data_IF_314499093818
#
_entry.id   IF_314499093818
#
_cell.length_a   1.000
_cell.length_b   1.000
_cell.length_c   1.000
_cell.angle_alpha   90.00
_cell.angle_beta   90.00
_cell.angle_gamma   90.00
#
_symmetry.space_group_name_H-M   'P 1'
#
loop_
_entity.id
_entity.type
_entity.pdbx_description
1 polymer ?
#
# COMPACT_ATOMS: atom_id res chain seq x y z
N UNK A 1 18.33 17.83 -7.67
CA UNK A 1 17.54 17.07 -8.42
C UNK A 1 17.36 15.69 -8.23
N UNK A 2 18.53 15.04 -8.46
CA UNK A 2 18.64 14.08 -7.87
C UNK A 2 18.29 13.14 -7.04
N UNK A 3 19.10 13.86 -6.07
CA UNK A 3 19.00 13.51 -4.53
C UNK A 3 17.62 13.52 -3.42
N UNK A 4 16.92 14.72 -4.46
CA UNK A 4 15.85 14.75 -3.74
C UNK A 4 14.81 14.51 -4.06
N UNK A 5 14.76 13.64 -5.05
CA UNK A 5 14.07 12.19 -5.78
C UNK A 5 14.40 10.95 -5.20
N UNK A 6 15.31 11.04 -4.65
CA UNK A 6 15.73 9.56 -4.27
C UNK A 6 15.56 9.80 -2.67
N UNK A 7 15.22 10.94 -1.85
CA UNK A 7 14.81 11.33 -0.79
C UNK A 7 13.33 10.44 -0.19
N UNK A 8 12.87 11.50 -1.11
CA UNK A 8 11.02 11.00 -1.10
C UNK A 8 10.75 9.86 -1.44
N UNK A 9 11.65 8.60 -2.24
CA UNK A 9 11.12 7.41 -2.26
C UNK A 9 11.64 6.50 -1.10
N UNK A 10 12.67 6.86 -0.52
CA UNK A 10 13.63 6.56 0.65
C UNK A 10 12.23 6.95 1.63
N UNK A 11 11.42 7.55 1.99
CA UNK A 11 10.69 8.18 3.17
C UNK A 11 9.22 7.13 2.61
N UNK A 12 9.27 7.47 1.59
CA UNK A 12 7.68 6.49 1.39
C UNK A 12 7.87 5.29 1.75
N UNK A 13 8.87 4.57 1.10
CA UNK A 13 9.24 3.09 1.64
C UNK A 13 9.39 2.90 3.17
N UNK A 14 10.01 3.75 3.92
CA UNK A 14 10.21 3.59 5.15
C UNK A 14 8.99 3.19 5.75
N UNK A 15 7.93 4.97 5.34
CA UNK A 15 6.66 4.88 5.93
C UNK A 15 6.14 3.71 5.62
N UNK A 16 6.18 3.15 4.65
CA UNK A 16 5.03 1.58 4.06
C UNK A 16 5.92 0.61 5.00
N UNK A 17 6.95 0.29 5.02
CA UNK A 17 7.59 -0.74 5.84
C UNK A 17 7.76 -0.45 7.23
N UNK A 18 7.62 0.12 8.08
CA UNK A 18 6.95 0.41 9.15
C UNK A 18 5.21 0.23 9.63
N UNK A 19 4.19 0.75 8.57
CA UNK A 19 2.87 0.29 8.13
C UNK A 19 3.10 -1.01 8.16
N UNK A 20 3.53 -1.54 7.49
CA UNK A 20 3.40 -3.05 7.51
C UNK A 20 4.30 -4.21 8.58
N UNK A 21 5.43 -3.54 8.62
CA UNK A 21 5.91 -4.11 10.42
C UNK A 21 4.94 -4.11 11.49
N UNK A 22 4.00 -2.40 11.51
CA UNK A 22 3.27 -2.79 12.69
C UNK A 22 1.88 -3.53 12.68
N UNK A 23 1.37 -3.42 11.47
CA UNK A 23 0.30 -3.97 11.16
C UNK A 23 0.29 -5.88 11.44
N UNK A 24 1.97 -6.14 11.17
CA UNK A 24 1.76 -7.41 11.86
C UNK A 24 2.53 -7.91 13.26
N UNK A 25 1.96 -7.07 14.00
CA UNK A 25 2.91 -6.77 15.26
C UNK A 25 4.29 -7.38 15.79
N UNK A 26 5.50 -6.65 15.02
CA UNK A 26 6.41 -6.75 15.06
C UNK A 26 7.17 -5.76 15.59
N UNK A 27 8.00 -6.41 16.00
CA UNK A 27 9.74 -4.96 16.41
C UNK A 27 10.53 -5.17 15.58
N UNK A 28 11.20 -3.79 15.47
CA UNK A 28 12.06 -3.83 14.50
C UNK A 28 13.36 -4.66 14.54
N UNK A 29 13.70 -5.52 15.88
CA UNK A 29 14.76 -6.57 15.96
C UNK A 29 13.38 -7.76 15.42
N UNK A 30 12.41 -8.23 15.96
CA UNK A 30 12.21 -9.34 14.97
C UNK A 30 12.23 -9.01 13.61
N UNK A 31 11.94 -8.10 12.94
CA UNK A 31 11.97 -7.73 11.57
C UNK A 31 13.49 -8.00 10.80
N UNK A 32 14.52 -7.26 11.56
CA UNK A 32 15.54 -7.33 11.07
C UNK A 32 16.04 -8.78 11.64
N UNK A 33 15.86 -9.50 12.20
CA UNK A 33 16.00 -10.87 12.47
C UNK A 33 15.48 -11.40 11.13
N UNK A 34 14.44 -11.50 11.00
CA UNK A 34 14.02 -12.44 9.84
C UNK A 34 14.64 -12.36 8.59
N UNK A 35 14.76 -10.59 8.24
CA UNK A 35 15.57 -10.08 6.89
C UNK A 35 17.03 -9.92 7.07
N UNK A 36 17.52 -10.58 8.16
CA UNK A 36 18.60 -10.95 8.12
C UNK A 36 20.43 -9.83 8.07
N UNK A 37 19.43 -8.68 8.47
CA UNK A 37 20.06 -7.40 9.10
C UNK A 37 20.28 -6.48 10.25
N UNK A 38 20.69 -5.45 9.93
CA UNK A 38 20.93 -4.96 11.57
C UNK A 38 19.44 -4.39 12.26
N UNK A 39 19.36 -4.41 13.36
CA UNK A 39 18.02 -3.33 13.65
C UNK A 39 18.11 -2.04 13.54
N UNK A 40 19.12 -1.26 13.57
CA UNK A 40 19.46 -0.15 13.10
C UNK A 40 19.40 0.30 12.13
N UNK A 41 19.52 -1.03 11.11
CA UNK A 41 19.43 -0.67 9.40
C UNK A 41 17.60 -0.56 9.11
N UNK A 42 16.92 -1.31 9.55
CA UNK A 42 15.54 -1.51 9.45
C UNK A 42 15.06 0.52 10.51
N UNK A 43 15.74 0.44 11.39
CA UNK A 43 15.28 1.83 12.17
C UNK A 43 15.48 2.97 11.11
N UNK A 44 16.74 2.92 10.21
CA UNK A 44 17.57 4.19 9.48
C UNK A 44 16.05 4.21 7.85
N UNK A 45 15.96 2.49 7.48
CA UNK A 45 14.77 2.24 6.46
C UNK A 45 13.75 2.76 6.73
N UNK A 46 13.15 2.71 7.98
CA UNK A 46 12.02 3.41 8.39
C UNK A 46 11.65 5.05 8.69
N UNK A 47 12.75 5.41 9.04
CA UNK A 47 12.62 7.06 8.90
C UNK A 47 13.43 7.76 7.90
N UNK A 48 13.65 7.03 6.79
CA UNK A 48 13.99 7.43 5.57
C UNK A 48 15.25 7.78 5.25
N UNK A 49 15.94 7.64 6.16
CA UNK A 49 17.33 7.95 6.22
C UNK A 49 18.41 7.23 5.23
N UNK A 50 18.06 6.23 5.05
CA UNK A 50 18.83 5.05 3.93
C UNK A 50 17.74 4.62 2.85
N UNK A 51 18.71 4.09 1.99
CA UNK A 51 17.48 3.32 0.83
C UNK A 51 18.44 2.29 1.06
N UNK A 52 17.73 0.82 0.45
CA UNK A 52 18.53 -0.39 0.37
C UNK A 52 18.34 -0.79 -0.73
N UNK A 53 19.14 -2.02 -1.16
CA UNK A 53 18.98 -2.75 -2.67
C UNK A 53 17.96 -3.24 -2.98
N UNK A 54 17.77 -3.99 -3.96
CA UNK A 54 17.06 -4.25 -4.77
C UNK A 54 16.63 -5.70 -4.26
N UNK A 55 17.36 -6.37 -3.48
CA UNK A 55 17.38 -7.60 -3.25
C UNK A 55 17.29 -8.03 -1.68
N UNK A 56 16.68 -6.71 -1.02
CA UNK A 56 16.00 -6.30 0.54
C UNK A 56 14.80 -5.94 -0.46
N UNK A 57 14.46 -4.82 -0.78
CA UNK A 57 13.11 -5.22 -1.67
C UNK A 57 12.74 -6.09 -1.69
N UNK A 58 13.24 -6.49 -2.42
CA UNK A 58 12.50 -8.50 -2.93
C UNK A 58 12.10 -9.53 -1.44
N UNK A 59 12.77 -9.60 -0.30
CA UNK A 59 13.12 -9.88 0.92
C UNK A 59 11.62 -9.22 1.29
N UNK A 60 11.76 -8.14 1.29
CA UNK A 60 10.46 -7.40 2.44
C UNK A 60 8.99 -7.92 1.88
N UNK A 61 9.02 -7.28 0.19
CA UNK A 61 7.60 -7.99 -0.50
C UNK A 61 7.82 -9.44 -0.53
N UNK A 62 8.30 -10.17 -0.53
CA UNK A 62 8.34 -11.35 -0.26
C UNK A 62 7.59 -11.85 1.53
N UNK A 63 8.35 -11.39 2.36
CA UNK A 63 8.56 -11.88 4.04
C UNK A 63 6.53 -10.86 4.08
N UNK A 64 6.27 -9.82 3.27
CA UNK A 64 4.51 -9.44 4.11
C UNK A 64 3.78 -9.84 2.46
N UNK A 65 4.47 -10.48 1.93
CA UNK A 65 3.28 -11.23 0.74
C UNK A 65 2.60 -10.28 0.19
N UNK A 66 3.64 -8.81 -0.44
CA UNK A 66 3.09 -7.59 -1.39
C UNK A 66 3.81 -7.40 -2.46
N UNK A 67 3.43 -6.81 -3.38
CA UNK A 67 4.04 -6.21 -4.30
C UNK A 67 4.99 -5.02 -4.37
N UNK A 68 5.95 -4.61 -5.07
CA UNK A 68 6.77 -3.80 -4.97
C UNK A 68 6.42 -2.44 -5.05
N UNK A 69 4.86 -2.21 -5.99
CA UNK A 69 4.15 -1.34 -5.73
C UNK A 69 3.67 -0.53 -4.45
N UNK A 70 3.32 -1.98 -3.89
CA UNK A 70 2.58 -1.64 -2.38
C UNK A 70 3.77 -1.01 -1.46
N UNK A 71 4.88 -1.28 -1.46
CA UNK A 71 5.99 -0.45 -0.83
C UNK A 71 6.49 0.65 -1.10
N UNK A 72 5.68 1.72 -2.19
CA UNK A 72 6.12 2.74 -2.80
C UNK A 72 4.79 3.15 -2.72
N UNK A 73 3.44 2.96 -2.52
CA UNK A 73 2.06 3.12 -2.36
C UNK A 73 2.00 4.62 -1.52
N UNK A 74 1.94 6.02 -2.38
CA UNK A 74 1.55 7.06 -1.24
C UNK A 74 0.20 6.88 -0.97
N UNK A 75 0.16 7.55 0.63
CA UNK A 75 -1.58 8.04 0.59
C UNK A 75 -2.32 8.74 -0.31
N UNK A 76 -2.22 9.56 -1.25
CA UNK A 76 -3.02 10.45 -2.09
C UNK A 76 -3.16 9.38 -3.19
N UNK A 77 -2.20 8.11 -3.69
CA UNK A 77 -2.05 7.34 -4.70
C UNK A 77 -3.29 6.08 -4.15
N UNK A 78 -3.19 6.01 -2.62
CA UNK A 78 -4.11 4.69 -2.25
C UNK A 78 -5.41 5.15 -2.30
N UNK A 79 -6.13 6.63 -1.92
CA UNK A 79 -7.35 6.99 -1.65
C UNK A 79 -7.77 7.12 -2.90
N UNK A 80 -6.87 7.93 -4.22
CA UNK A 80 -7.38 7.99 -5.98
C UNK A 80 -7.69 6.35 -6.16
N UNK A 81 -6.80 5.21 -5.88
CA UNK A 81 -7.00 4.21 -6.38
C UNK A 81 -8.89 3.73 -5.68
N UNK A 82 -8.68 3.48 -4.58
CA UNK A 82 -10.11 3.42 -3.42
C UNK A 82 -11.06 4.18 -4.32
N UNK A 83 -11.18 5.33 -4.23
CA UNK A 83 -11.97 6.35 -5.07
C UNK A 83 -12.52 5.57 -6.44
N UNK A 84 -11.84 5.68 -7.49
CA UNK A 84 -12.06 5.09 -8.59
C UNK A 84 -12.48 3.34 -8.92
N UNK A 85 -12.23 2.78 -8.18
CA UNK A 85 -12.87 1.45 -7.43
C UNK A 85 -14.08 1.61 -7.00
N UNK A 86 -14.46 2.75 -5.82
CA UNK A 86 -15.31 3.08 -5.49
C UNK A 86 -16.69 3.51 -6.54
N UNK A 87 -16.32 4.51 -7.49
CA UNK A 87 -17.58 5.18 -9.01
C UNK A 87 -17.24 3.83 -9.38
N UNK A 88 -16.26 3.17 -9.71
CA UNK A 88 -16.64 1.79 -10.99
C UNK A 88 -17.71 0.73 -10.43
N UNK A 89 -17.69 0.36 -8.84
CA UNK A 89 -18.82 -0.33 -8.22
C UNK A 89 -19.75 0.28 -8.20
N UNK A 90 -19.93 1.66 -8.00
CA UNK A 90 -21.35 2.58 -8.16
C UNK A 90 -21.47 3.02 -9.57
N UNK A 91 -21.35 2.83 -10.72
CA UNK A 91 -21.93 2.77 -12.02
C UNK A 91 -22.26 0.91 -12.63
N UNK A 92 -21.84 0.18 -11.87
CA UNK A 92 -22.04 -0.99 -12.00
C UNK A 92 -23.21 -1.60 -10.98
N UNK A 93 -23.59 -0.87 -10.22
CA UNK A 93 -24.95 -1.13 -9.44
C UNK A 93 -25.90 -0.32 -9.88
N UNK A 94 -25.87 0.87 -10.31
CA UNK A 94 -26.28 1.66 -11.12
C UNK A 94 -27.21 1.24 -12.01
N UNK A 95 -26.24 0.70 -13.61
CA UNK A 95 -26.52 -0.71 -14.45
C UNK A 95 -27.31 -1.35 -13.86
N UNK A 96 -27.34 -2.22 -12.64
CA UNK A 96 -27.94 -3.28 -12.27
C UNK A 96 -29.53 -3.06 -11.73
N UNK A 97 -29.21 -1.62 -10.98
CA UNK A 97 -30.71 -0.97 -10.50
C UNK A 97 -31.72 -0.64 -11.38
N UNK A 98 -30.86 0.02 -12.93
CA UNK A 98 -31.69 0.46 -13.73
C UNK A 98 -32.23 -1.10 -14.48
N UNK A 99 -31.61 -1.80 -14.82
CA UNK A 99 -32.15 -3.23 -15.44
C UNK A 99 -33.48 -3.90 -14.29
N UNK A 100 -33.26 -3.54 -13.29
CA UNK A 100 -34.15 -4.08 -12.30
C UNK A 100 -35.71 -3.34 -12.23
N UNK A 101 -35.27 -2.22 -12.38
CA UNK A 101 -36.42 -1.25 -12.77
C UNK A 101 -36.89 -1.50 -14.42
N UNK A 102 -36.71 -1.70 -15.65
CA UNK A 102 -36.73 -2.09 -16.87
C UNK A 102 -37.43 -3.06 -16.64
N UNK A 103 -37.14 -4.14 -15.95
CA UNK A 103 -37.11 -5.72 -16.76
C UNK A 103 -38.99 -5.81 -15.69
N UNK A 104 -38.73 -5.44 -14.30
CA UNK A 104 -39.79 -5.78 -13.10
C UNK A 104 -40.71 -4.82 -13.10
N UNK A 105 -40.16 -3.67 -13.05
CA UNK A 105 -41.21 -2.06 -12.43
C UNK A 105 -40.63 -2.10 -11.02
N UNK A 106 -39.62 -2.55 -10.47
CA UNK A 106 -39.59 -2.25 -8.70
C UNK A 106 -38.39 -1.30 -9.04
N UNK A 107 -38.32 -0.19 -7.92
CA UNK A 107 -37.19 0.81 -8.04
C UNK A 107 -36.61 0.25 -6.73
N UNK A 108 -35.20 -0.43 -6.74
CA UNK A 108 -34.48 -0.35 -5.45
C UNK A 108 -33.94 0.86 -5.10
N UNK A 109 -34.05 1.42 -4.42
CA UNK A 109 -33.29 2.58 -3.48
C UNK A 109 -32.03 1.71 -2.51
N UNK A 110 -31.01 2.82 -3.02
CA UNK A 110 -29.65 2.70 -2.47
C UNK A 110 -30.12 3.60 -1.49
N UNK A 111 -29.72 2.87 -0.03
CA UNK A 111 -29.59 3.72 1.29
C UNK A 111 -28.13 4.94 1.40
#
# INVERSE_FOLDING_TARGET
>A
MNEERLSEAAVTFGENLRKLRKANGLSQEKLAEHLGVSTKHIGDLEAGKSFTTGALLDSVASYFRVGLDELFMTESRRQHVETEAAKMALDILKESTDHVKRKYGIELKLK
#
